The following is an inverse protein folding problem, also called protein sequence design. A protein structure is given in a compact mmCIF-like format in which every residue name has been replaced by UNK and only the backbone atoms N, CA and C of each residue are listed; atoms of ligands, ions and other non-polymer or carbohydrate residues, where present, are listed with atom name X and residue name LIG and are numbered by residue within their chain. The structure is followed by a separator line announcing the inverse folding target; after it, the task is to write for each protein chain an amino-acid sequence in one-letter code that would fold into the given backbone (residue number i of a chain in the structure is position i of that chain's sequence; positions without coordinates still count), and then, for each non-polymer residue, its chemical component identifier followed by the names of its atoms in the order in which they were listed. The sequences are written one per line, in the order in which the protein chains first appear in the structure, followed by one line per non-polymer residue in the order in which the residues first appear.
data_IF_602580587936
#
_entry.id   IF_602580587936
#
_cell.length_a   1.000
_cell.length_b   1.000
_cell.length_c   1.000
_cell.angle_alpha   90.00
_cell.angle_beta   90.00
_cell.angle_gamma   90.00
#
_symmetry.space_group_name_H-M   'P 1'
#
loop_
_entity.id
_entity.type
_entity.pdbx_description
1 polymer ?
#
# COMPACT_ATOMS: atom_id res chain seq x y z
N UNK A 1 -55.92 31.83 -51.37
CA UNK A 1 -55.27 30.64 -51.22
C UNK A 1 -54.91 30.38 -49.84
N UNK A 2 -55.31 29.42 -49.00
CA UNK A 2 -54.05 29.49 -47.48
C UNK A 2 -53.22 28.84 -47.84
N UNK A 3 -52.02 29.48 -47.18
CA UNK A 3 -50.73 28.88 -47.10
C UNK A 3 -50.87 28.09 -46.56
N UNK A 4 -50.65 26.83 -46.87
CA UNK A 4 -50.72 25.30 -45.90
C UNK A 4 -49.14 24.67 -45.80
N UNK A 5 -48.19 25.62 -46.14
CA UNK A 5 -46.66 25.40 -45.97
C UNK A 5 -46.29 25.87 -44.46
N UNK A 6 -46.74 25.90 -43.40
CA UNK A 6 -46.65 26.51 -42.48
C UNK A 6 -46.90 24.84 -41.37
N UNK A 7 -47.75 24.24 -41.78
CA UNK A 7 -47.66 22.99 -40.62
C UNK A 7 -46.94 22.27 -40.62
N UNK A 8 -46.18 21.85 -41.02
CA UNK A 8 -44.70 20.90 -41.26
C UNK A 8 -43.41 21.16 -40.78
N UNK A 9 -43.72 22.54 -40.31
CA UNK A 9 -42.11 23.38 -40.18
C UNK A 9 -42.07 23.54 -38.14
N UNK A 10 -43.31 23.72 -37.46
CA UNK A 10 -43.47 23.44 -36.35
C UNK A 10 -43.11 22.52 -35.31
N UNK A 11 -43.64 20.75 -36.16
CA UNK A 11 -43.23 19.68 -35.55
C UNK A 11 -41.43 19.45 -35.65
N UNK A 12 -40.87 19.87 -36.83
CA UNK A 12 -39.51 19.68 -37.15
C UNK A 12 -38.81 20.39 -36.32
N UNK A 13 -39.13 21.65 -36.11
CA UNK A 13 -38.57 22.60 -34.71
C UNK A 13 -38.62 22.26 -33.68
N UNK A 14 -39.67 21.40 -33.21
CA UNK A 14 -39.93 20.53 -31.87
C UNK A 14 -38.81 19.46 -31.92
N UNK A 15 -38.80 18.75 -32.91
CA UNK A 15 -38.05 17.35 -33.38
C UNK A 15 -36.42 18.15 -32.95
N UNK A 16 -36.02 19.19 -33.78
CA UNK A 16 -34.26 19.47 -33.38
C UNK A 16 -34.19 19.93 -31.95
N UNK A 17 -35.27 20.93 -31.41
CA UNK A 17 -34.99 20.73 -29.95
C UNK A 17 -34.81 20.53 -29.25
N UNK A 18 -35.42 19.01 -29.45
CA UNK A 18 -35.71 18.01 -28.42
C UNK A 18 -34.29 17.34 -28.61
N UNK A 19 -33.66 16.96 -29.72
CA UNK A 19 -32.38 16.66 -29.64
C UNK A 19 -31.34 17.23 -29.15
N UNK A 20 -31.22 18.66 -29.19
CA UNK A 20 -30.47 19.70 -29.19
C UNK A 20 -30.10 19.58 -27.80
N UNK A 21 -31.11 19.43 -26.89
CA UNK A 21 -31.45 19.41 -25.15
C UNK A 21 -30.98 18.61 -24.83
N UNK A 22 -30.93 17.08 -25.22
CA UNK A 22 -30.91 15.99 -25.22
C UNK A 22 -29.44 15.54 -25.44
N UNK A 23 -29.18 16.48 -26.69
CA UNK A 23 -27.33 16.59 -26.67
C UNK A 23 -26.59 16.97 -25.56
N UNK A 24 -27.26 18.27 -25.43
CA UNK A 24 -26.54 18.99 -24.57
C UNK A 24 -26.71 18.26 -22.83
N UNK A 25 -27.38 17.42 -22.21
CA UNK A 25 -27.74 16.90 -21.50
C UNK A 25 -26.71 15.75 -21.26
N UNK A 26 -26.49 14.78 -22.62
CA UNK A 26 -25.78 13.76 -22.62
C UNK A 26 -24.18 14.18 -22.44
N UNK A 27 -23.72 15.29 -23.13
CA UNK A 27 -22.46 16.20 -22.99
C UNK A 27 -22.41 16.58 -21.85
N UNK A 28 -23.17 16.72 -21.14
CA UNK A 28 -23.17 17.33 -19.22
C UNK A 28 -22.51 15.92 -18.76
N UNK A 29 -23.33 14.71 -18.74
CA UNK A 29 -23.23 13.25 -18.05
C UNK A 29 -21.63 13.17 -18.46
N UNK A 30 -21.67 13.13 -19.58
CA UNK A 30 -20.27 12.67 -20.00
C UNK A 30 -18.99 13.26 -19.35
N UNK A 31 -19.36 14.63 -19.47
CA UNK A 31 -18.31 15.30 -19.25
C UNK A 31 -17.69 15.26 -17.72
N UNK A 32 -18.89 15.07 -16.76
CA UNK A 32 -19.10 14.19 -15.11
C UNK A 32 -18.23 13.15 -15.24
N UNK A 33 -18.66 12.46 -15.83
CA UNK A 33 -18.36 11.37 -15.70
C UNK A 33 -16.58 10.87 -16.34
N UNK A 34 -15.89 11.67 -16.94
CA UNK A 34 -14.62 11.97 -17.20
C UNK A 34 -14.26 12.36 -16.06
N UNK A 35 -14.42 13.53 -15.26
CA UNK A 35 -13.64 14.05 -14.46
C UNK A 35 -13.89 13.00 -13.05
N UNK A 36 -14.85 12.23 -13.19
CA UNK A 36 -14.94 11.71 -11.91
C UNK A 36 -13.64 10.61 -11.85
N UNK A 37 -13.77 10.09 -13.30
CA UNK A 37 -12.83 8.89 -13.69
C UNK A 37 -11.74 9.16 -13.35
N UNK A 38 -11.09 10.62 -14.09
CA UNK A 38 -9.70 11.01 -13.91
C UNK A 38 -9.45 11.16 -12.30
N UNK A 39 -9.99 11.61 -11.02
CA UNK A 39 -10.00 11.41 -9.85
C UNK A 39 -9.86 10.62 -9.64
N UNK A 40 -10.59 9.50 -9.37
CA UNK A 40 -10.66 7.81 -9.17
C UNK A 40 -9.01 7.03 -9.53
N UNK A 41 -8.59 7.55 -10.90
CA UNK A 41 -7.96 6.73 -11.35
C UNK A 41 -6.80 7.51 -10.28
N UNK A 42 -6.69 8.82 -10.32
CA UNK A 42 -5.24 9.68 -9.84
C UNK A 42 -5.46 8.96 -8.32
N UNK A 43 -6.88 8.91 -7.48
CA UNK A 43 -6.73 8.44 -6.22
C UNK A 43 -6.42 6.74 -6.11
N UNK A 44 -6.92 5.52 -6.85
CA UNK A 44 -6.46 4.44 -7.21
C UNK A 44 -5.00 4.40 -7.60
N UNK A 45 -3.99 5.37 -8.30
CA UNK A 45 -2.72 5.22 -8.73
C UNK A 45 -1.90 5.87 -7.42
N UNK A 46 -2.40 6.30 -6.18
CA UNK A 46 -1.96 7.32 -5.62
C UNK A 46 -1.93 5.84 -4.04
N UNK A 47 -2.69 5.57 -4.20
CA UNK A 47 -2.97 4.58 -2.84
C UNK A 47 -2.12 2.96 -3.01
N UNK A 48 -2.23 2.83 -4.58
CA UNK A 48 -1.28 1.73 -5.34
C UNK A 48 0.18 1.57 -4.84
N UNK A 49 0.75 3.30 -5.05
CA UNK A 49 1.80 3.43 -4.94
C UNK A 49 2.31 3.12 -3.19
N UNK A 50 1.30 3.53 -2.39
CA UNK A 50 1.46 3.80 -0.83
C UNK A 50 1.15 1.81 -1.01
N UNK A 51 0.84 0.93 -0.97
CA UNK A 51 0.79 -0.25 -1.02
C UNK A 51 1.79 -1.19 -1.60
N UNK A 52 2.52 -0.65 -2.48
CA UNK A 52 3.47 -0.66 -2.76
C UNK A 52 4.60 -0.48 -2.35
N UNK A 53 5.08 0.37 -2.04
CA UNK A 53 5.76 1.08 -0.98
C UNK A 53 5.91 0.09 0.77
N UNK A 54 4.74 0.03 1.27
CA UNK A 54 4.25 -0.86 2.10
C UNK A 54 4.92 -2.05 1.87
N UNK A 55 4.71 -2.89 0.97
CA UNK A 55 5.07 -3.99 0.79
C UNK A 55 6.18 -4.24 0.55
N UNK A 56 7.61 -3.53 0.09
CA UNK A 56 8.69 -3.43 -0.58
C UNK A 56 9.28 -3.05 1.27
N UNK A 57 8.87 -2.10 2.11
CA UNK A 57 9.66 -1.60 3.36
C UNK A 57 9.30 -3.28 3.93
N UNK A 58 7.76 -3.83 4.13
CA UNK A 58 7.74 -4.79 4.95
C UNK A 58 8.52 -6.21 4.69
N UNK A 59 8.76 -6.25 3.56
CA UNK A 59 10.12 -7.63 2.93
C UNK A 59 11.12 -7.19 3.06
N UNK A 60 11.72 -6.07 2.77
CA UNK A 60 12.93 -5.11 3.53
C UNK A 60 13.70 -5.48 4.89
N UNK A 61 12.55 -5.28 5.93
CA UNK A 61 12.12 -5.14 7.02
C UNK A 61 12.46 -6.82 7.78
N UNK A 62 11.55 -7.91 6.99
CA UNK A 62 11.85 -9.34 7.26
C UNK A 62 13.10 -9.46 6.56
N UNK A 63 13.72 -9.18 5.35
CA UNK A 63 14.80 -9.81 5.02
C UNK A 63 15.95 -9.24 6.19
N UNK A 64 16.40 -7.94 6.53
CA UNK A 64 16.92 -7.54 7.50
C UNK A 64 17.23 -8.21 8.59
N UNK A 65 15.57 -8.56 9.16
CA UNK A 65 15.54 -9.40 10.31
C UNK A 65 16.48 -10.99 10.17
N UNK A 66 16.29 -11.60 8.85
CA UNK A 66 16.52 -12.60 8.42
C UNK A 66 18.98 -12.24 8.64
N UNK A 67 19.30 -11.83 8.29
CA UNK A 67 20.54 -11.18 8.03
C UNK A 67 21.12 -11.01 9.42
N UNK A 68 20.27 -9.75 10.50
CA UNK A 68 20.63 -9.80 11.73
C UNK A 68 20.50 -11.30 12.13
N UNK A 69 19.65 -12.62 12.39
CA UNK A 69 20.12 -13.48 12.71
C UNK A 69 20.98 -14.31 12.23
N UNK A 70 21.08 -14.35 11.27
CA UNK A 70 22.29 -14.67 10.61
C UNK A 70 23.82 -14.50 11.38
N UNK A 71 23.75 -13.00 10.73
CA UNK A 71 25.07 -12.74 11.55
C UNK A 71 25.45 -12.79 12.99
N UNK A 72 24.11 -13.10 13.76
CA UNK A 72 23.91 -12.98 15.32
C UNK A 72 24.82 -14.90 15.47
N UNK A 73 24.00 -15.77 14.86
CA UNK A 73 24.44 -17.15 14.21
C UNK A 73 26.06 -17.13 14.14
N UNK A 74 26.39 -16.43 12.92
CA UNK A 74 28.03 -16.41 13.08
C UNK A 74 29.02 -15.81 14.33
N UNK A 75 28.59 -14.89 15.21
CA UNK A 75 28.93 -14.23 16.18
C UNK A 75 29.43 -15.56 17.36
N UNK A 76 28.62 -15.94 17.14
CA UNK A 76 28.14 -17.45 18.26
C UNK A 76 29.41 -18.74 17.74
N UNK A 77 29.49 -18.81 16.60
CA UNK A 77 30.47 -19.84 15.86
C UNK A 77 32.04 -18.37 15.95
N UNK A 78 32.05 -17.59 15.97
CA UNK A 78 33.18 -16.93 15.62
C UNK A 78 33.53 -16.48 16.82
N UNK A 79 33.26 -17.44 18.30
CA UNK A 79 34.06 -17.21 19.75
C UNK A 79 35.48 -17.20 19.88
N UNK A 80 36.08 -18.21 18.65
CA UNK A 80 37.45 -18.54 18.60
C UNK A 80 38.22 -18.04 17.15
N UNK A 81 37.59 -17.21 17.16
CA UNK A 81 38.56 -15.70 16.15
C UNK A 81 37.79 -14.68 16.18
N UNK A 82 39.04 -13.96 17.64
CA UNK A 82 38.60 -12.21 17.66
C UNK A 82 38.68 -11.28 16.54
N UNK A 83 39.66 -11.61 15.23
CA UNK A 83 39.64 -10.44 14.43
C UNK A 83 38.43 -10.40 13.53
N UNK A 84 37.93 -12.06 13.22
CA UNK A 84 36.26 -12.05 12.98
C UNK A 84 35.01 -11.74 13.38
N UNK A 85 35.16 -11.62 14.70
CA UNK A 85 33.97 -11.14 15.65
C UNK A 85 33.72 -9.79 15.16
N UNK A 86 34.99 -8.54 15.78
CA UNK A 86 34.83 -7.27 15.47
C UNK A 86 33.89 -6.96 14.24
N UNK A 87 34.70 -7.68 13.72
CA UNK A 87 34.06 -7.53 11.87
C UNK A 87 32.47 -8.18 11.92
N UNK A 88 32.20 -8.70 12.70
CA UNK A 88 30.70 -9.61 12.42
C UNK A 88 29.91 -8.61 13.57
N UNK A 89 30.45 -7.37 14.42
CA UNK A 89 30.09 -7.05 15.54
C UNK A 89 29.39 -5.45 14.51
N UNK A 90 30.88 -5.43 13.97
CA UNK A 90 29.79 -3.90 12.94
C UNK A 90 29.16 -3.91 12.31
N UNK A 91 29.55 -5.42 10.92
CA UNK A 91 28.18 -5.47 10.04
C UNK A 91 26.75 -5.45 10.77
N UNK A 92 26.81 -6.36 11.99
CA UNK A 92 25.42 -6.60 12.98
C UNK A 92 24.71 -4.93 13.05
N UNK A 93 25.78 -4.26 13.66
CA UNK A 93 25.06 -2.79 14.13
C UNK A 93 24.84 -1.82 12.71
N UNK A 94 25.58 -2.16 11.72
CA UNK A 94 25.35 -1.40 9.99
C UNK A 94 23.60 -1.84 9.83
N UNK A 95 23.42 -3.15 10.00
CA UNK A 95 22.17 -3.66 9.65
C UNK A 95 20.84 -3.86 10.29
N UNK A 96 21.42 -3.08 11.65
CA UNK A 96 20.55 -2.34 12.83
C UNK A 96 20.01 -1.50 12.40
N UNK A 97 21.27 -0.76 12.06
CA UNK A 97 21.07 0.99 11.80
C UNK A 97 20.41 1.12 10.23
N UNK A 98 20.57 0.02 9.40
CA UNK A 98 19.56 -0.14 8.12
C UNK A 98 18.16 -0.07 8.45
N UNK A 99 18.02 -1.16 9.46
CA UNK A 99 16.60 -1.64 9.71
C UNK A 99 16.16 -0.52 10.35
N UNK A 100 16.56 0.58 11.34
CA UNK A 100 15.77 1.67 11.83
C UNK A 100 15.32 2.57 11.13
N UNK A 101 16.40 2.93 10.27
CA UNK A 101 16.31 3.52 8.80
C UNK A 101 14.81 3.34 7.86
N UNK A 102 14.79 2.14 7.82
CA UNK A 102 13.20 1.58 7.32
C UNK A 102 12.10 1.84 7.84
N UNK A 103 12.41 1.65 9.22
CA UNK A 103 11.03 1.81 10.15
C UNK A 103 10.63 3.18 10.16
N UNK A 104 11.75 4.60 10.23
CA UNK A 104 12.00 5.56 10.69
C UNK A 104 11.58 6.36 9.58
N UNK A 105 11.58 5.95 7.66
CA UNK A 105 11.47 6.18 6.71
C UNK A 105 10.26 5.90 7.02
N UNK A 106 9.23 5.03 7.04
CA UNK A 106 7.74 4.41 6.74
C UNK A 106 7.18 5.47 7.80
N UNK A 107 7.59 5.83 9.38
CA UNK A 107 7.01 6.70 10.21
C UNK A 107 7.10 8.21 9.50
N UNK A 108 7.87 8.43 8.91
CA UNK A 108 8.38 9.66 8.14
C UNK A 108 6.91 9.99 6.99
N UNK A 109 7.09 8.82 5.95
CA UNK A 109 6.19 8.78 4.91
C UNK A 109 4.32 8.64 5.64
N UNK A 110 4.27 8.13 7.25
CA UNK A 110 2.84 7.81 7.51
C UNK A 110 2.48 9.91 8.13
N UNK A 111 3.76 10.25 8.47
CA UNK A 111 3.59 11.73 8.93
C UNK A 111 3.38 13.12 7.48
N UNK A 112 3.96 12.70 6.28
CA UNK A 112 3.99 13.24 5.25
C UNK A 112 2.45 13.51 4.43
N UNK A 113 1.74 11.87 5.07
CA UNK A 113 0.25 11.26 4.16
C UNK A 113 -0.43 12.10 5.07
N UNK A 114 -0.34 11.88 6.41
CA UNK A 114 -1.44 12.55 7.27
C UNK A 114 -1.10 14.54 6.81
N UNK A 115 0.13 14.94 7.10
CA UNK A 115 -0.24 16.13 6.45
C UNK A 115 -0.32 16.90 5.25
N UNK A 116 -0.39 15.83 4.02
CA UNK A 116 -0.94 15.93 2.65
C UNK A 116 -2.41 15.68 3.07
N UNK A 117 -2.79 15.75 3.26
CA UNK A 117 -4.31 14.87 3.33
C UNK A 117 -4.31 13.73 2.82
N UNK A 118 -3.56 12.68 2.51
CA UNK A 118 -3.62 11.44 1.79
C UNK A 118 -2.86 12.26 -0.02
N UNK A 119 -3.44 11.63 -0.51
CA UNK A 119 -3.48 11.73 -1.75
C UNK A 119 -3.67 13.38 -2.63
N UNK A 120 -3.39 14.18 -1.57
CA UNK A 120 -3.72 15.71 -2.16
C UNK A 120 -4.97 16.00 -1.79
N UNK A 121 -6.06 15.34 -1.42
CA UNK A 121 -6.97 15.61 -1.12
C UNK A 121 -7.47 16.60 -0.25
N UNK A 122 -7.84 17.76 -0.49
CA UNK A 122 -8.84 18.85 0.71
C UNK A 122 -9.90 18.18 1.01
N UNK A 123 -10.80 17.69 0.36
CA UNK A 123 -12.08 17.19 0.44
C UNK A 123 -12.50 16.23 0.92
N UNK A 124 -11.25 14.97 1.42
CA UNK A 124 -11.58 13.60 1.76
C UNK A 124 -10.67 13.20 3.51
N UNK A 125 -11.89 12.49 4.05
CA UNK A 125 -11.14 12.60 5.43
C UNK A 125 -10.40 11.13 4.93
N UNK A 126 -8.58 11.38 5.46
CA UNK A 126 -7.69 10.53 5.38
C UNK A 126 -7.70 9.60 6.71
N UNK A 127 -7.60 8.33 6.28
CA UNK A 127 -7.10 7.43 7.59
C UNK A 127 -5.68 7.56 7.39
N UNK A 128 -4.95 7.44 8.53
CA UNK A 128 -3.64 7.35 8.73
C UNK A 128 -2.99 6.05 7.96
N UNK A 129 -1.91 5.73 7.43
CA UNK A 129 -1.58 4.77 6.93
C UNK A 129 -0.89 3.84 7.94
N UNK A 130 -1.37 2.09 7.98
CA UNK A 130 -1.04 1.29 8.72
C UNK A 130 0.27 1.66 9.12
N UNK A 131 0.15 0.99 10.71
CA UNK A 131 1.94 0.71 11.55
C UNK A 131 2.30 -0.29 11.01
N UNK A 132 3.40 -0.40 11.03
CA UNK A 132 4.03 -2.06 11.14
C UNK A 132 3.67 -2.74 12.29
N UNK A 133 4.15 -4.21 11.48
CA UNK A 133 3.57 -5.15 12.65
C UNK A 133 4.63 -5.34 13.46
N UNK A 134 5.77 -4.59 13.89
CA UNK A 134 6.69 -4.73 14.65
C UNK A 134 6.58 -4.09 15.89
N UNK A 135 6.79 -4.63 16.74
CA UNK A 135 6.55 -4.32 18.57
C UNK A 135 7.58 -3.60 18.98
N UNK A 136 9.17 -3.23 18.42
CA UNK A 136 10.18 -2.58 18.58
C UNK A 136 10.95 -3.59 19.08
N UNK A 137 12.46 -3.12 19.52
CA UNK A 137 13.66 -3.85 19.45
C UNK A 137 13.70 -4.65 21.52
N UNK A 138 13.91 -6.07 21.27
CA UNK A 138 14.59 -6.19 22.71
C UNK A 138 15.74 -5.56 23.10
N UNK A 139 16.09 -5.41 24.69
CA UNK A 139 17.28 -4.86 24.92
C UNK A 139 18.52 -5.97 24.56
N UNK A 140 19.49 -5.30 23.80
CA UNK A 140 20.42 -5.81 23.31
C UNK A 140 21.25 -7.04 24.60
N UNK A 141 21.58 -8.11 23.82
CA UNK A 141 22.38 -8.92 24.66
C UNK A 141 23.70 -9.23 24.78
N UNK A 142 24.49 -9.87 25.06
CA UNK A 142 25.94 -10.51 24.92
C UNK A 142 26.59 -10.36 23.36
N UNK A 143 25.76 -10.71 22.27
CA UNK A 143 25.82 -10.86 21.01
C UNK A 143 25.40 -9.38 20.63
N UNK A 144 25.00 -8.53 21.34
CA UNK A 144 24.34 -6.73 20.43
C UNK A 144 23.25 -7.02 20.07
N UNK A 145 22.57 -6.19 19.34
CA UNK A 145 21.19 -5.69 18.95
C UNK A 145 20.45 -7.36 18.16
N UNK A 146 19.16 -7.05 19.03
CA UNK A 146 18.76 -8.45 18.56
C UNK A 146 17.68 -7.70 17.10
N UNK A 147 17.30 -8.94 16.29
CA UNK A 147 16.03 -7.97 15.52
C UNK A 147 15.02 -7.66 15.66
N UNK A 148 14.16 -7.23 14.95
CA UNK A 148 12.59 -6.18 15.53
C UNK A 148 11.45 -7.68 15.27
N UNK A 149 10.76 -7.19 16.77
CA UNK A 149 9.72 -8.93 16.87
C UNK A 149 8.43 -8.05 16.21
N UNK A 150 8.07 -9.53 15.87
CA UNK A 150 6.51 -9.28 15.22
C UNK A 150 5.58 -8.83 16.40
N UNK A 151 4.41 -7.97 16.04
CA UNK A 151 3.38 -7.68 17.19
C UNK A 151 2.77 -9.43 17.29
N UNK A 152 2.50 -10.03 18.36
CA UNK A 152 1.63 -10.67 18.57
C UNK A 152 0.13 -10.75 17.87
N UNK A 153 -0.38 -11.52 16.99
CA UNK A 153 -1.50 -10.91 16.49
C UNK A 153 -1.15 -9.82 15.45
N UNK A 154 -0.01 -9.24 15.17
CA UNK A 154 0.34 -8.38 14.23
C UNK A 154 -0.60 -8.85 12.50
N UNK A 155 -1.26 -8.52 12.08
CA UNK A 155 -2.23 -8.33 11.36
C UNK A 155 -1.24 -9.18 9.74
N UNK A 156 -1.97 -10.10 9.27
CA UNK A 156 -0.96 -10.89 8.15
C UNK A 156 -1.90 -10.02 6.95
N UNK A 157 -2.42 -8.67 7.13
CA UNK A 157 -3.48 -8.13 6.75
C UNK A 157 -3.34 -6.03 6.79
N UNK A 158 -2.73 -5.92 5.96
CA UNK A 158 -2.56 -4.54 5.92
C UNK A 158 -3.93 -3.18 4.67
N UNK A 159 -4.69 -2.90 5.37
CA UNK A 159 -5.28 -2.28 4.34
C UNK A 159 -5.14 -0.19 4.65
N UNK A 160 -4.96 -0.39 3.47
CA UNK A 160 -4.86 1.56 2.85
C UNK A 160 -6.44 1.47 2.21
N UNK A 161 -6.82 2.53 2.88
CA UNK A 161 -7.84 3.08 2.31
C UNK A 161 -7.90 4.78 2.85
N UNK A 162 -8.53 5.51 1.97
CA UNK A 162 -9.37 7.27 1.84
C UNK A 162 -10.33 6.89 3.05
N UNK A 163 -10.64 7.61 4.44
CA UNK A 163 -11.76 7.36 5.26
C UNK A 163 -12.73 8.49 4.59
N UNK A 164 -14.04 8.13 4.72
CA UNK A 164 -15.56 8.81 4.19
C UNK A 164 -15.85 8.72 3.03
N UNK A 165 -15.00 8.15 2.43
CA UNK A 165 -15.97 7.93 0.75
C UNK A 165 -17.30 7.01 0.73
N UNK A 166 -18.14 7.66 0.75
CA UNK A 166 -19.64 6.52 1.02
C UNK A 166 -19.82 6.20 -0.51
N UNK A 167 -19.06 5.95 -1.49
CA UNK A 167 -19.32 5.25 -3.17
C UNK A 167 -18.01 5.60 -3.59
N UNK A 168 -17.06 4.58 -4.00
CA UNK A 168 -16.31 4.06 -4.77
C UNK A 168 -14.59 4.25 -4.09
N UNK A 169 -14.33 3.24 -3.98
CA UNK A 169 -13.23 3.06 -2.94
C UNK A 169 -11.85 2.81 -3.51
N UNK A 170 -10.50 3.91 -3.53
CA UNK A 170 -9.64 3.00 -3.71
C UNK A 170 -8.96 2.68 -2.64
N UNK A 171 -8.92 1.44 -2.42
CA UNK A 171 -8.25 0.56 -1.40
C UNK A 171 -7.22 -0.49 -1.39
N UNK A 172 -6.55 -0.75 -0.95
CA UNK A 172 -5.22 -1.49 -1.76
C UNK A 172 -5.12 -2.70 -0.39
N UNK A 173 -4.89 -3.73 -0.59
CA UNK A 173 -4.74 -5.31 0.32
C UNK A 173 -3.07 -5.28 0.22
N UNK A 174 -2.51 -5.32 1.10
CA UNK A 174 -1.22 -5.72 1.43
C UNK A 174 -1.12 -6.84 2.33
N UNK A 175 -0.76 -8.11 1.56
CA UNK A 175 -1.15 -9.38 2.78
C UNK A 175 -0.05 -9.94 2.61
N UNK A 176 0.44 -10.51 3.82
CA UNK A 176 1.63 -11.60 3.60
C UNK A 176 1.16 -13.24 2.72
N UNK A 177 1.90 -13.51 2.14
CA UNK A 177 2.24 -14.72 1.17
C UNK A 177 2.49 -15.62 2.23
N UNK A 178 1.72 -16.39 2.64
CA UNK A 178 1.82 -17.87 3.46
C UNK A 178 1.59 -18.71 2.38
N UNK A 179 2.62 -19.07 2.04
CA UNK A 179 3.10 -20.37 0.35
C UNK A 179 1.84 -21.34 1.46
N UNK A 180 1.10 -22.03 0.95
CA UNK A 180 0.28 -23.05 1.22
C UNK A 180 1.22 -24.36 1.66
N UNK A 181 0.98 -24.88 2.82
CA UNK A 181 2.17 -25.91 2.83
C UNK A 181 1.84 -27.09 2.01
N UNK A 182 0.94 -27.28 0.80
CA UNK A 182 0.75 -28.54 0.31
C UNK A 182 2.21 -28.90 -0.61
N UNK A 183 3.83 -28.41 -0.47
CA UNK A 183 4.20 -28.64 -0.90
C UNK A 183 5.28 -29.58 0.14
N UNK A 184 4.91 -31.07 0.97
CA UNK A 184 5.66 -31.56 1.63
C UNK A 184 7.12 -32.32 1.26
N UNK A 185 7.80 -31.21 1.16
CA UNK A 185 9.19 -31.72 1.00
C UNK A 185 10.16 -30.93 1.93
N UNK A 186 10.50 -31.77 2.44
CA UNK A 186 11.30 -31.70 4.07
C UNK A 186 12.23 -30.79 4.25
N UNK A 187 12.94 -30.75 2.78
CA UNK A 187 14.03 -29.46 2.48
C UNK A 187 13.75 -27.57 2.27
N UNK A 188 12.38 -27.96 2.22
CA UNK A 188 12.34 -25.86 2.12
C UNK A 188 12.05 -25.37 3.29
N UNK A 189 11.51 -26.38 4.33
CA UNK A 189 11.08 -25.57 5.31
C UNK A 189 12.12 -24.18 6.08
N UNK A 190 13.15 -24.24 5.59
CA UNK A 190 14.05 -23.22 5.92
C UNK A 190 14.36 -21.85 5.91
N UNK A 191 13.58 -21.80 4.86
CA UNK A 191 13.49 -20.20 4.26
C UNK A 191 12.33 -19.49 3.76
N UNK A 192 11.37 -19.81 4.68
CA UNK A 192 10.29 -18.35 4.58
C UNK A 192 10.76 -17.06 4.57
N UNK A 193 11.14 -17.07 3.05
CA UNK A 193 11.24 -15.61 3.19
C UNK A 193 9.82 -14.84 3.30
N UNK A 194 9.86 -13.99 4.38
CA UNK A 194 8.69 -13.14 3.99
C UNK A 194 7.89 -12.40 3.31
N UNK A 195 7.52 -12.85 2.40
CA UNK A 195 7.19 -12.19 0.80
C UNK A 195 5.54 -11.80 1.27
N UNK A 196 5.65 -10.68 0.87
CA UNK A 196 4.07 -9.54 0.87
C UNK A 196 3.92 -9.67 -0.65
N UNK A 197 1.97 -9.15 -0.70
CA UNK A 197 1.73 -8.92 -2.13
C UNK A 197 1.16 -7.89 -1.56
N UNK A 198 0.92 -6.93 -2.69
CA UNK A 198 0.23 -5.87 -2.90
C UNK A 198 -1.26 -6.22 -3.99
N UNK A 199 -2.24 -6.24 -3.16
CA UNK A 199 -3.81 -6.26 -4.01
C UNK A 199 -4.79 -4.97 -4.24
N UNK A 200 -5.40 -5.16 -4.95
CA UNK A 200 -6.74 -4.51 -5.22
C UNK A 200 -7.32 -4.70 -3.94
N UNK A 201 -8.05 -3.93 -2.89
CA UNK A 201 -9.33 -4.31 -2.28
C UNK A 201 -10.65 -4.69 -3.20
N UNK A 202 -10.92 -5.72 -3.05
CA UNK A 202 -12.39 -5.81 -3.54
C UNK A 202 -13.86 -5.03 -2.72
N UNK A 203 -14.56 -4.38 -3.69
CA UNK A 203 -16.04 -3.77 -2.79
C UNK A 203 -16.53 -4.05 -2.31
N UNK A 204 -17.01 -4.38 -1.05
CA UNK A 204 -17.85 -5.29 -0.51
C UNK A 204 -17.32 -5.89 0.55
N UNK A 205 -15.86 -6.32 1.06
CA UNK A 205 -15.39 -7.55 1.66
C UNK A 205 -14.57 -6.47 2.92
N UNK A 206 -15.88 -5.87 3.49
CA UNK A 206 -15.37 -4.46 4.82
C UNK A 206 -15.86 -4.42 5.84
#
# INVERSE_FOLDING_TARGET
MPRQGGAILLPLGLVTAFFSVAGIGLWGVMSGWRKTAEIQLRLDSCVAGRALELRDRLTSVGNANLRIKAIRLALVAATLLPEARAALEAALKIQVALQDGQVLGWQWSQGLWLARRGCDGRDYPVGGLPDLPWLGREWPDMLGPQPLREKPGGGSEFYIRLAGARKRFSAALVSRFEKSPQNKGAFNAIVTTNRWRAKWARPGIY
#
